data_IF_190000249861
#
_entry.id   IF_190000249861
#
_cell.length_a   1.000
_cell.length_b   1.000
_cell.length_c   1.000
_cell.angle_alpha   90.00
_cell.angle_beta   90.00
_cell.angle_gamma   90.00
#
_symmetry.space_group_name_H-M   'P 1'
#
loop_
_entity.id
_entity.type
_entity.pdbx_description
1 polymer ?
#
# COMPACT_ATOMS: atom_id res chain seq x y z
N UNK A 1 34.45 -12.97 5.03
CA UNK A 1 33.42 -11.62 4.13
C UNK A 1 32.17 -11.64 3.81
N UNK A 2 31.46 -12.92 4.40
CA UNK A 2 29.88 -12.96 4.06
C UNK A 2 29.15 -11.93 4.79
N UNK A 3 29.38 -11.81 5.99
CA UNK A 3 28.71 -10.91 7.24
C UNK A 3 28.17 -9.16 6.41
N UNK A 4 29.11 -9.05 5.93
CA UNK A 4 29.51 -7.69 5.16
C UNK A 4 27.95 -7.38 4.04
N UNK A 5 28.14 -8.51 3.25
CA UNK A 5 27.08 -8.69 2.14
C UNK A 5 25.33 -9.03 2.68
N UNK A 6 24.91 -9.76 3.89
CA UNK A 6 24.24 -9.48 4.74
C UNK A 6 24.04 -7.92 5.26
N UNK A 7 24.85 -7.21 5.91
CA UNK A 7 24.54 -6.26 6.12
C UNK A 7 24.12 -5.38 5.57
N UNK A 8 24.76 -4.77 4.13
CA UNK A 8 24.56 -4.47 3.13
C UNK A 8 23.00 -4.65 2.65
N UNK A 9 22.54 -5.96 2.40
CA UNK A 9 21.23 -6.46 2.27
C UNK A 9 19.95 -5.61 2.73
N UNK A 10 20.52 -5.89 4.30
CA UNK A 10 19.78 -5.23 5.32
C UNK A 10 19.18 -4.22 4.93
N UNK A 11 20.34 -2.84 4.67
CA UNK A 11 19.89 -1.43 4.47
C UNK A 11 18.92 -1.29 3.56
N UNK A 12 19.36 -2.25 2.35
CA UNK A 12 18.52 -1.67 1.36
C UNK A 12 17.04 -2.04 0.96
N UNK A 13 16.51 -3.15 2.27
CA UNK A 13 15.46 -3.07 2.72
C UNK A 13 14.58 -2.55 3.30
N UNK A 14 15.36 -2.10 4.59
CA UNK A 14 14.98 -0.89 5.32
C UNK A 14 14.70 0.42 4.65
N UNK A 15 15.10 0.78 4.02
CA UNK A 15 14.83 1.91 2.40
C UNK A 15 14.13 1.79 2.15
N UNK A 16 13.83 0.74 1.46
CA UNK A 16 12.73 0.48 0.41
C UNK A 16 11.21 0.51 1.29
N UNK A 17 11.34 -0.41 2.69
CA UNK A 17 10.26 -0.66 3.31
C UNK A 17 9.75 0.85 4.06
N UNK A 18 10.72 2.24 4.37
CA UNK A 18 10.69 3.35 4.74
C UNK A 18 9.82 4.24 3.52
N UNK A 19 10.32 3.87 2.78
CA UNK A 19 10.11 4.61 1.30
C UNK A 19 8.58 4.66 1.12
N UNK A 20 8.67 3.09 0.70
CA UNK A 20 6.76 2.35 0.92
C UNK A 20 6.09 3.01 2.13
N UNK A 21 6.60 2.91 3.02
CA UNK A 21 5.50 3.45 4.16
C UNK A 21 5.29 5.25 3.97
N UNK A 22 6.26 6.11 3.72
CA UNK A 22 5.90 7.42 3.29
C UNK A 22 5.15 7.57 1.77
N UNK A 23 5.45 6.81 1.14
CA UNK A 23 4.28 6.70 0.17
C UNK A 23 2.99 6.63 0.49
N UNK A 24 2.57 5.00 1.14
CA UNK A 24 1.56 5.25 2.00
C UNK A 24 0.36 6.16 2.67
N UNK A 25 1.02 6.89 3.35
CA UNK A 25 1.12 8.14 3.80
C UNK A 25 0.47 8.90 3.23
N UNK A 26 0.95 9.34 1.80
CA UNK A 26 0.59 10.11 1.29
C UNK A 26 -0.58 9.96 0.49
N UNK A 27 -1.31 8.79 0.68
CA UNK A 27 -1.99 8.16 0.09
C UNK A 27 -3.13 7.88 0.72
N UNK A 28 -3.23 8.10 2.15
CA UNK A 28 -4.37 7.86 3.07
C UNK A 28 -5.62 8.16 3.15
N UNK A 29 -5.63 9.51 2.34
CA UNK A 29 -6.59 10.46 2.45
C UNK A 29 -7.62 9.79 1.02
N UNK A 30 -6.89 9.63 -0.28
CA UNK A 30 -7.46 8.88 -1.24
C UNK A 30 -8.21 7.39 -0.66
N UNK A 31 -7.42 6.35 0.04
CA UNK A 31 -7.84 5.59 0.68
C UNK A 31 -9.31 5.32 1.25
N UNK A 32 -9.47 6.57 1.78
CA UNK A 32 -10.35 6.99 2.89
C UNK A 32 -11.33 8.07 2.05
N UNK A 33 -10.92 8.50 1.57
CA UNK A 33 -12.02 9.11 0.19
C UNK A 33 -13.20 7.55 -0.53
N UNK A 34 -12.28 6.78 -1.04
CA UNK A 34 -12.87 5.55 -1.89
C UNK A 34 -13.56 4.62 -0.75
N UNK A 35 -13.01 4.55 0.43
CA UNK A 35 -14.30 3.52 1.69
C UNK A 35 -15.13 4.45 1.48
N UNK A 36 -15.05 5.79 1.67
CA UNK A 36 -16.25 6.85 1.98
C UNK A 36 -17.37 6.99 0.72
N UNK A 37 -16.95 6.67 -0.58
CA UNK A 37 -17.84 6.59 -1.96
C UNK A 37 -18.17 5.53 -1.94
N UNK A 38 -18.17 4.20 -1.54
CA UNK A 38 -18.45 3.21 -1.30
C UNK A 38 -19.78 2.34 -0.32
N UNK A 39 -19.59 3.66 0.64
CA UNK A 39 -20.54 3.09 1.54
C UNK A 39 -22.19 3.58 0.87
N UNK A 40 -22.71 2.40 0.84
CA UNK A 40 -24.01 2.38 0.58
C UNK A 40 -25.30 3.09 1.12
N UNK A 41 -26.31 3.82 0.24
CA UNK A 41 -26.96 4.52 1.01
C UNK A 41 -27.38 3.85 2.23
N UNK A 42 -28.03 2.61 2.50
CA UNK A 42 -28.48 1.61 3.56
C UNK A 42 -27.45 2.04 4.58
N UNK A 43 -25.84 2.40 5.04
CA UNK A 43 -25.06 2.52 5.63
C UNK A 43 -24.37 1.19 5.68
N UNK A 44 -24.25 0.38 4.94
CA UNK A 44 -23.48 -0.63 5.25
C UNK A 44 -22.31 -1.02 3.73
N UNK A 45 -21.14 -1.83 4.04
CA UNK A 45 -20.70 -2.01 2.58
C UNK A 45 -20.79 -2.87 2.33
N UNK A 46 -20.44 -3.49 0.69
CA UNK A 46 -20.52 -4.48 0.02
C UNK A 46 -19.24 -5.35 -0.14
N UNK A 47 -18.37 -6.38 -0.09
CA UNK A 47 -18.04 -7.02 -0.89
C UNK A 47 -17.70 -6.99 -2.52
N UNK A 48 -16.79 -6.20 -2.82
CA UNK A 48 -16.90 -6.06 -4.35
C UNK A 48 -16.67 -7.63 -4.96
N UNK A 49 -15.91 -8.67 -4.30
CA UNK A 49 -15.90 -9.65 -4.54
C UNK A 49 -17.15 -10.87 -5.19
N UNK A 50 -17.58 -10.71 -3.59
CA UNK A 50 -18.62 -11.70 -3.38
C UNK A 50 -20.12 -11.32 -3.23
N UNK A 51 -20.22 -9.93 -3.27
CA UNK A 51 -21.86 -9.28 -3.06
C UNK A 51 -22.20 -9.38 -1.76
N UNK A 52 -21.61 -10.05 -0.78
CA UNK A 52 -22.11 -9.76 0.94
C UNK A 52 -22.28 -8.78 1.70
N UNK A 53 -22.85 -8.51 2.24
CA UNK A 53 -23.31 -7.21 2.94
C UNK A 53 -22.29 -7.15 4.18
N UNK A 54 -21.41 -6.24 4.58
CA UNK A 54 -20.62 -5.98 5.54
C UNK A 54 -21.04 -5.16 6.82
N UNK A 55 -21.66 -5.80 7.71
CA UNK A 55 -22.43 -5.28 8.89
C UNK A 55 -21.41 -4.07 9.77
N UNK A 56 -20.23 -4.58 9.98
CA UNK A 56 -19.01 -3.85 10.43
C UNK A 56 -18.46 -3.33 9.68
N UNK A 57 -18.91 -1.85 9.66
CA UNK A 57 -17.60 -0.87 8.85
C UNK A 57 -16.19 -1.16 9.30
N UNK A 58 -15.61 -1.53 10.28
CA UNK A 58 -14.60 -2.08 10.58
C UNK A 58 -13.97 -3.01 10.08
N UNK A 59 -14.60 -4.21 9.59
CA UNK A 59 -14.21 -5.18 8.79
C UNK A 59 -14.32 -5.27 7.34
N UNK A 60 -14.44 -3.63 6.92
CA UNK A 60 -14.73 -3.63 5.79
C UNK A 60 -13.31 -2.78 5.36
N UNK A 61 -12.45 -3.85 4.62
CA UNK A 61 -11.14 -3.70 4.14
C UNK A 61 -10.78 -2.53 2.93
N UNK A 62 -10.30 -1.66 2.56
CA UNK A 62 -9.84 -1.33 1.17
C UNK A 62 -8.79 -2.31 0.58
N UNK A 63 -8.57 -2.85 -0.66
CA UNK A 63 -7.55 -3.42 -1.23
C UNK A 63 -7.16 -2.66 -2.82
N UNK A 64 -5.90 -3.00 -2.82
CA UNK A 64 -5.35 -2.90 -4.20
C UNK A 64 -5.76 -3.76 -4.98
N UNK A 65 -6.33 -3.71 -6.32
CA UNK A 65 -5.99 -4.47 -7.50
C UNK A 65 -4.90 -4.86 -7.93
N UNK A 66 -4.53 -3.76 -8.65
CA UNK A 66 -2.57 -4.32 -8.24
C UNK A 66 -2.02 -4.02 -7.18
N UNK A 67 -1.30 -4.97 -6.57
CA UNK A 67 -0.74 -4.89 -5.79
C UNK A 67 0.15 -3.56 -5.35
N UNK A 68 -0.17 -3.25 -3.99
CA UNK A 68 0.70 -2.04 -3.97
C UNK A 68 2.39 -1.73 -3.97
N UNK A 69 2.82 -2.72 -3.51
CA UNK A 69 4.45 -2.57 -3.54
C UNK A 69 4.20 -3.07 -5.70
N UNK A 70 4.15 -3.33 -6.74
CA UNK A 70 3.88 -3.64 -7.96
C UNK A 70 3.86 -1.87 -8.61
N UNK A 71 2.21 -1.71 -7.62
CA UNK A 71 2.41 0.03 -8.35
C UNK A 71 3.56 1.06 -7.49
N UNK A 72 3.80 0.51 -6.69
CA UNK A 72 5.58 1.19 -5.79
C UNK A 72 6.88 1.41 -7.34
N UNK A 73 6.35 0.15 -7.28
CA UNK A 73 8.01 -0.65 -8.17
C UNK A 73 7.88 0.17 -9.98
N UNK A 74 6.45 0.46 -10.40
CA UNK A 74 6.06 1.19 -11.33
C UNK A 74 6.68 2.44 -11.12
N UNK A 75 6.12 3.04 -10.44
CA UNK A 75 6.50 4.78 -10.36
C UNK A 75 7.75 4.70 -10.10
N UNK A 76 9.08 4.26 -9.39
CA UNK A 76 9.91 3.99 -9.54
C UNK A 76 10.86 4.08 -10.48
N UNK A 77 10.43 2.69 -11.16
CA UNK A 77 10.98 2.48 -12.68
C UNK A 77 11.04 3.56 -13.94
N UNK A 78 9.31 4.38 -13.74
CA UNK A 78 8.93 5.09 -14.64
C UNK A 78 9.24 6.55 -14.41
N UNK A 79 10.19 6.88 -13.15
CA UNK A 79 10.83 7.77 -12.72
C UNK A 79 12.00 8.02 -12.78
N UNK A 80 12.65 6.54 -12.95
CA UNK A 80 14.24 6.03 -12.55
C UNK A 80 14.88 6.73 -11.36
N UNK A 81 14.10 6.44 -10.67
CA UNK A 81 14.57 6.94 -9.07
C UNK A 81 15.24 6.10 -8.73
N UNK A 82 16.74 6.56 -8.50
CA UNK A 82 17.33 5.78 -7.24
C UNK A 82 16.83 5.80 -6.38
N UNK A 83 16.51 4.67 -5.24
CA UNK A 83 16.09 4.40 -4.05
C UNK A 83 17.15 4.46 -3.13
N UNK A 84 18.73 4.03 -3.08
CA UNK A 84 19.96 4.64 -2.49
C UNK A 84 19.52 5.72 -2.57
N UNK A 85 19.82 6.82 -3.19
CA UNK A 85 19.89 8.19 -2.64
C UNK A 85 18.62 9.05 -2.29
N UNK A 86 17.43 8.46 -2.31
CA UNK A 86 16.12 9.06 -2.36
C UNK A 86 16.35 10.08 -1.08
N UNK A 87 16.76 9.40 0.21
CA UNK A 87 16.82 10.12 1.34
C UNK A 87 17.73 11.02 1.68
N UNK A 88 18.83 11.24 0.71
CA UNK A 88 19.93 12.19 0.85
C UNK A 88 19.66 13.10 -0.01
N UNK A 89 18.00 13.07 -0.91
CA UNK A 89 17.57 14.33 -1.31
C UNK A 89 17.15 15.46 -0.56
N UNK A 90 16.82 16.59 -0.63
CA UNK A 90 16.29 17.78 -0.15
C UNK A 90 14.76 17.35 0.40
N UNK A 91 14.37 18.03 1.15
CA UNK A 91 12.89 17.51 1.95
C UNK A 91 11.80 18.50 0.78
N UNK A 92 12.54 19.27 0.06
CA UNK A 92 11.43 19.91 -1.17
C UNK A 92 11.07 19.18 -2.07
N UNK A 93 12.54 18.30 -2.21
CA UNK A 93 12.67 17.01 -3.62
C UNK A 93 11.64 16.30 -3.60
N UNK A 94 12.05 15.59 -2.24
CA UNK A 94 11.26 14.42 -1.52
C UNK A 94 9.54 14.55 -1.37
N UNK A 95 9.44 15.76 -1.01
CA UNK A 95 7.98 16.06 -0.73
C UNK A 95 7.31 16.03 -2.11
N UNK A 96 8.16 16.34 -3.42
CA UNK A 96 7.85 16.59 -5.11
C UNK A 96 7.22 15.05 -5.32
N UNK A 97 8.45 14.24 -5.14
CA UNK A 97 8.57 12.74 -5.07
C UNK A 97 6.54 12.18 -4.48
N UNK A 98 6.81 12.36 -3.43
CA UNK A 98 5.53 11.98 -2.48
C UNK A 98 4.34 12.22 -3.22
N UNK A 99 4.39 13.44 -3.94
CA UNK A 99 2.96 13.99 -4.33
C UNK A 99 2.50 13.62 -5.61
N UNK A 100 4.08 13.45 -6.53
CA UNK A 100 4.12 12.86 -7.76
C UNK A 100 3.80 11.38 -7.56
N UNK A 101 3.97 10.62 -6.61
CA UNK A 101 3.50 8.98 -6.44
C UNK A 101 2.02 9.39 -5.92
N UNK A 102 1.64 10.37 -5.06
CA UNK A 102 0.13 10.47 -5.02
C UNK A 102 -1.00 10.61 -6.45
N UNK A 103 -0.14 10.99 -7.21
CA UNK A 103 -0.54 11.73 -8.55
C UNK A 103 -0.85 10.44 -9.60
N UNK A 104 0.24 9.92 -9.48
CA UNK A 104 0.64 8.30 -9.76
C UNK A 104 -0.61 7.10 -9.49
N UNK A 105 -0.40 7.32 -8.35
CA UNK A 105 -1.60 6.39 -7.64
C UNK A 105 -3.05 6.32 -7.57
N UNK A 106 -3.27 7.36 -7.77
CA UNK A 106 -4.84 8.52 -8.13
C UNK A 106 -5.32 7.91 -9.57
N UNK A 107 -4.22 7.78 -10.93
CA UNK A 107 -4.25 7.53 -12.31
C UNK A 107 -4.21 5.85 -12.51
N UNK A 108 -3.77 5.05 -11.51
CA UNK A 108 -2.79 3.94 -12.30
C UNK A 108 -3.55 3.13 -11.00
N UNK A 109 -4.03 3.20 -9.59
CA UNK A 109 -4.15 2.17 -8.80
C UNK A 109 -6.07 2.06 -8.85
N UNK A 110 -6.53 1.05 -8.86
CA UNK A 110 -7.98 0.39 -9.14
C UNK A 110 -7.68 -0.63 -7.37
N UNK A 111 -9.05 -0.05 -6.43
CA UNK A 111 -9.02 -0.58 -5.17
C UNK A 111 -10.59 -1.09 -5.28
N UNK A 112 -10.63 -1.76 -3.83
CA UNK A 112 -11.86 -2.74 -4.14
C UNK A 112 -12.16 -2.72 -2.55
N UNK A 113 -13.34 -3.14 -1.89
CA UNK A 113 -13.97 -3.25 -0.70
C UNK A 113 -14.15 -4.56 -0.95
N UNK A 114 -12.91 -4.97 0.43
CA UNK A 114 -13.50 -6.69 0.41
C UNK A 114 -13.18 -6.64 2.53
N UNK A 115 -13.96 -8.09 2.53
CA UNK A 115 -14.43 -8.61 3.85
C UNK A 115 -12.95 -8.56 4.71
N UNK A 116 -12.30 -8.58 5.84
CA UNK A 116 -11.14 -9.18 7.31
C UNK A 116 -11.21 -10.34 6.50
N UNK A 117 -12.37 -11.17 6.79
CA UNK A 117 -12.06 -12.72 6.54
C UNK A 117 -11.22 -12.70 5.25
N UNK A 118 -12.00 -12.37 3.89
CA UNK A 118 -11.53 -12.29 2.39
C UNK A 118 -9.32 -12.19 2.25
N UNK A 119 -9.16 -10.92 3.16
CA UNK A 119 -7.79 -10.82 3.56
C UNK A 119 -7.27 -11.84 4.26
N UNK A 120 -8.02 -12.47 5.12
CA UNK A 120 -7.35 -13.39 5.93
C UNK A 120 -7.00 -14.84 5.09
N UNK A 121 -8.01 -15.09 4.26
CA UNK A 121 -7.44 -16.42 3.46
C UNK A 121 -6.31 -16.43 2.72
N UNK A 122 -5.86 -15.49 1.92
CA UNK A 122 -5.12 -14.74 1.39
C UNK A 122 -4.00 -14.80 2.12
N UNK A 123 -3.73 -14.17 3.67
CA UNK A 123 -2.91 -14.16 4.52
C UNK A 123 -2.83 -15.98 5.05
N UNK A 124 -3.76 -16.25 5.15
CA UNK A 124 -3.16 -18.30 5.92
C UNK A 124 -2.79 -18.90 4.85
N UNK A 125 -2.96 -18.72 3.55
CA UNK A 125 -2.04 -19.21 1.96
C UNK A 125 -0.88 -18.67 1.92
N UNK A 126 -0.52 -17.86 2.18
CA UNK A 126 0.41 -16.79 2.03
C UNK A 126 1.23 -16.58 3.32
N UNK A 127 1.11 -17.22 4.55
CA UNK A 127 1.82 -16.63 5.65
C UNK A 127 3.04 -16.34 5.47
N UNK A 128 3.69 -16.70 5.07
CA UNK A 128 5.45 -17.00 5.14
C UNK A 128 5.52 -15.35 4.43
N UNK A 129 4.86 -14.90 3.33
CA UNK A 129 4.80 -13.57 2.53
C UNK A 129 3.99 -12.48 3.33
N UNK A 130 3.54 -12.92 3.78
CA UNK A 130 2.17 -11.68 4.19
C UNK A 130 2.18 -11.15 5.70
N UNK A 131 3.32 -11.81 6.70
CA UNK A 131 3.69 -10.91 7.79
C UNK A 131 4.53 -9.63 7.97
N UNK A 132 4.41 -9.03 6.72
CA UNK A 132 4.60 -7.82 6.77
C UNK A 132 3.72 -6.61 6.36
N UNK A 133 2.37 -7.21 5.81
CA UNK A 133 1.35 -6.82 5.83
C UNK A 133 0.04 -6.60 6.90
N UNK A 134 0.65 -6.81 8.18
CA UNK A 134 -0.39 -6.47 9.26
C UNK A 134 -0.06 -5.30 9.89
N UNK A 135 1.18 -4.39 9.82
CA UNK A 135 1.49 -3.02 9.88
C UNK A 135 0.43 -2.04 9.67
N UNK A 136 -1.06 -2.80 8.93
CA UNK A 136 -1.71 -1.40 8.02
C UNK A 136 -2.94 -1.75 9.15
N UNK A 137 -3.25 -2.52 9.93
CA UNK A 137 -4.20 -3.17 10.40
C UNK A 137 -4.59 -2.47 12.09
N UNK A 138 -3.50 -2.56 13.11
CA UNK A 138 -3.22 -1.91 13.75
C UNK A 138 -3.70 -0.34 13.82
#
# INVERSE_FOLDING_TARGET
>A
MEQSKKRKKHAHKEILDNFSQLCRDVIRHQIAEFKASKLHPNGYYYSDWTGYKITNSRKAQVNHVIPFRELLFNFVNSRKLDLLTIFELPSAELKKILKDFANYHNKNAKLNILRESENKRDFYMNRSKFRKWQEFFE
#
